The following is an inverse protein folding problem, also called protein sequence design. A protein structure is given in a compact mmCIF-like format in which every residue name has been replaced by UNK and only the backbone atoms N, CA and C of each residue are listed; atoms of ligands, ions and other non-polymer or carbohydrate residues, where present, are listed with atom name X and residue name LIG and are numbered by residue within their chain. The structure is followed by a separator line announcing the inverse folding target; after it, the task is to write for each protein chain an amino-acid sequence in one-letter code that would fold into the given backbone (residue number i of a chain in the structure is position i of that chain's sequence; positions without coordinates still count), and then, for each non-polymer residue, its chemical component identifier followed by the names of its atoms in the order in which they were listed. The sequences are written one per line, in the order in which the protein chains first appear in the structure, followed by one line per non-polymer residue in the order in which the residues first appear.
data_IF_256298581268
#
_entry.id   IF_256298581268
#
_cell.length_a   1.000
_cell.length_b   1.000
_cell.length_c   1.000
_cell.angle_alpha   90.00
_cell.angle_beta   90.00
_cell.angle_gamma   90.00
#
_symmetry.space_group_name_H-M   'P 1'
#
loop_
_entity.id
_entity.type
_entity.pdbx_description
1 polymer ?
#
# COMPACT_ATOMS: atom_id res chain seq x y z
N UNK A 1 -30.65 -3.02 -23.36
CA UNK A 1 -29.80 -4.47 -23.60
C UNK A 1 -28.82 -4.69 -22.51
N UNK A 2 -28.97 -5.61 -20.93
CA UNK A 2 -28.16 -5.87 -20.37
C UNK A 2 -27.20 -6.61 -20.69
N UNK A 3 -26.02 -6.65 -21.09
CA UNK A 3 -25.18 -7.45 -21.20
C UNK A 3 -24.08 -7.96 -19.98
N UNK A 4 -24.11 -7.51 -18.76
CA UNK A 4 -23.33 -8.17 -17.82
C UNK A 4 -23.83 -7.67 -16.50
N UNK A 5 -23.81 -8.60 -15.80
CA UNK A 5 -24.61 -8.64 -14.05
C UNK A 5 -23.28 -9.20 -13.11
N UNK A 6 -23.28 -8.23 -12.48
CA UNK A 6 -22.58 -8.37 -10.97
C UNK A 6 -22.71 -8.06 -9.52
N UNK A 7 -22.23 -8.54 -8.85
CA UNK A 7 -22.56 -8.59 -6.97
C UNK A 7 -20.92 -8.30 -6.53
N UNK A 8 -20.60 -7.53 -5.71
CA UNK A 8 -19.41 -7.27 -4.81
C UNK A 8 -19.17 -7.89 -3.70
N UNK A 9 -18.36 -9.31 -3.01
CA UNK A 9 -18.38 -9.88 -2.31
C UNK A 9 -17.84 -8.97 -1.03
N UNK A 10 -18.27 -8.92 0.70
CA UNK A 10 -17.93 -7.53 1.09
C UNK A 10 -17.19 -8.33 2.31
N UNK A 11 -17.48 -9.96 2.42
CA UNK A 11 -16.39 -10.18 3.75
C UNK A 11 -15.27 -11.46 3.14
N UNK A 12 -15.27 -11.76 1.53
CA UNK A 12 -14.70 -12.53 0.97
C UNK A 12 -13.11 -12.71 1.42
N UNK A 13 -12.68 -12.16 2.31
CA UNK A 13 -11.18 -11.61 2.60
C UNK A 13 -11.10 -12.17 4.30
N UNK A 14 -12.32 -12.87 4.92
CA UNK A 14 -12.54 -13.20 6.68
C UNK A 14 -12.80 -14.32 6.62
N UNK A 15 -12.39 -14.72 8.00
CA UNK A 15 -12.34 -15.97 8.13
C UNK A 15 -13.15 -16.62 8.36
N UNK A 16 -14.62 -16.09 9.03
CA UNK A 16 -15.73 -16.25 8.37
C UNK A 16 -16.51 -15.76 7.35
N UNK A 17 -16.69 -17.48 6.62
CA UNK A 17 -17.10 -17.36 5.18
C UNK A 17 -19.27 -17.47 5.56
N UNK A 18 -19.76 -17.16 6.34
CA UNK A 18 -20.95 -16.89 6.68
C UNK A 18 -21.88 -16.18 5.52
N UNK A 19 -21.21 -14.86 6.05
CA UNK A 19 -21.37 -13.62 5.12
C UNK A 19 -21.69 -14.17 3.31
N UNK A 20 -20.25 -14.35 3.05
CA UNK A 20 -20.29 -14.55 1.89
C UNK A 20 -20.98 -15.95 1.18
N UNK A 21 -21.17 -16.56 1.79
CA UNK A 21 -22.00 -17.38 1.08
C UNK A 21 -23.75 -17.18 1.11
N UNK A 22 -24.29 -16.65 2.15
CA UNK A 22 -25.57 -15.84 1.90
C UNK A 22 -25.69 -14.96 0.46
N UNK A 23 -24.23 -14.00 0.23
CA UNK A 23 -24.37 -13.07 -0.88
C UNK A 23 -24.26 -13.82 -2.06
N UNK A 24 -23.11 -14.77 -1.66
CA UNK A 24 -22.94 -15.52 -3.05
C UNK A 24 -24.65 -16.19 -3.59
N UNK A 25 -25.42 -17.41 -2.64
CA UNK A 25 -26.34 -17.95 -2.72
C UNK A 25 -27.36 -16.98 -3.11
N UNK A 26 -28.04 -15.56 -2.45
CA UNK A 26 -28.58 -14.58 -3.07
C UNK A 26 -27.95 -14.37 -4.70
N UNK A 27 -26.88 -14.03 -4.82
CA UNK A 27 -26.79 -13.69 -6.32
C UNK A 27 -26.80 -14.57 -7.57
N UNK A 28 -26.62 -16.17 -7.02
CA UNK A 28 -26.52 -17.11 -7.99
C UNK A 28 -28.30 -16.98 -8.35
N UNK A 29 -29.36 -16.83 -6.87
CA UNK A 29 -30.95 -16.65 -6.98
C UNK A 29 -31.72 -15.71 -8.45
N UNK A 30 -30.49 -14.51 -8.15
CA UNK A 30 -30.98 -13.03 -8.60
C UNK A 30 -30.04 -13.40 -10.24
N UNK A 31 -29.20 -14.04 -10.27
CA UNK A 31 -28.77 -14.69 -11.78
C UNK A 31 -29.90 -15.24 -12.43
N UNK A 32 -30.87 -16.63 -11.88
CA UNK A 32 -31.20 -17.03 -12.58
C UNK A 32 -32.98 -16.69 -12.80
N UNK A 33 -33.34 -15.56 -12.27
CA UNK A 33 -34.46 -14.53 -12.40
C UNK A 33 -34.12 -13.62 -13.70
N UNK A 34 -32.99 -14.18 -14.55
CA UNK A 34 -33.04 -12.74 -15.53
C UNK A 34 -33.64 -13.69 -16.51
N UNK A 35 -34.68 -12.83 -16.95
CA UNK A 35 -35.22 -13.14 -18.26
C UNK A 35 -34.31 -14.16 -19.89
N UNK A 36 -33.81 -13.03 -19.60
CA UNK A 36 -32.74 -13.53 -20.30
C UNK A 36 -31.14 -13.52 -19.83
N UNK A 37 -30.00 -14.54 -20.18
CA UNK A 37 -29.13 -14.56 -19.07
C UNK A 37 -28.06 -13.91 -20.29
N UNK A 38 -27.34 -12.91 -18.67
CA UNK A 38 -26.63 -11.64 -19.31
C UNK A 38 -25.41 -12.47 -20.28
N UNK A 39 -24.69 -12.04 -20.81
CA UNK A 39 -23.22 -12.63 -21.50
C UNK A 39 -22.25 -12.25 -20.40
N UNK A 40 -22.08 -12.07 -19.77
CA UNK A 40 -21.01 -11.82 -18.82
C UNK A 40 -21.93 -11.54 -17.19
N UNK A 41 -20.67 -12.73 -16.49
CA UNK A 41 -21.70 -12.98 -15.23
C UNK A 41 -20.59 -12.55 -13.81
N UNK A 42 -20.04 -11.94 -13.36
CA UNK A 42 -19.06 -11.93 -12.20
C UNK A 42 -19.38 -11.39 -10.97
N UNK A 43 -18.30 -12.27 -9.85
CA UNK A 43 -19.02 -10.97 -8.80
C UNK A 43 -17.25 -11.44 -8.00
N UNK A 44 -16.25 -12.48 -8.36
CA UNK A 44 -15.42 -12.72 -7.46
C UNK A 44 -14.12 -11.56 -7.67
N UNK A 45 -13.92 -10.55 -6.76
CA UNK A 45 -13.05 -9.70 -6.16
C UNK A 45 -11.49 -10.39 -6.04
N UNK A 46 -10.55 -9.78 -5.81
CA UNK A 46 -9.10 -10.50 -5.37
C UNK A 46 -9.26 -11.66 -4.22
N UNK A 47 -10.06 -11.68 -3.01
CA UNK A 47 -9.87 -12.16 -1.99
C UNK A 47 -11.00 -13.40 -2.50
N UNK A 48 -11.78 -13.34 -2.93
CA UNK A 48 -12.52 -14.11 -3.88
C UNK A 48 -11.69 -15.47 -4.55
N UNK A 49 -11.12 -14.60 -5.64
CA UNK A 49 -10.56 -15.03 -6.77
C UNK A 49 -9.37 -16.21 -6.21
N UNK A 50 -8.44 -15.86 -4.67
CA UNK A 50 -7.60 -16.12 -4.07
C UNK A 50 -7.96 -17.76 -3.40
N UNK A 51 -8.87 -17.43 -2.51
CA UNK A 51 -9.14 -18.49 -1.39
C UNK A 51 -10.45 -18.70 -1.05
N UNK A 52 -11.40 -18.14 -2.08
CA UNK A 52 -12.65 -18.92 -2.45
C UNK A 52 -12.84 -20.36 -3.52
N UNK A 53 -13.85 -20.94 -3.51
CA UNK A 53 -13.82 -22.36 -4.44
C UNK A 53 -14.47 -21.54 -5.69
N UNK A 54 -14.65 -22.76 -7.18
CA UNK A 54 -14.95 -22.10 -8.17
C UNK A 54 -16.55 -21.61 -8.78
N UNK A 55 -16.86 -21.76 -7.32
CA UNK A 55 -18.49 -21.55 -7.21
C UNK A 55 -18.76 -19.83 -7.15
N UNK A 56 -17.88 -19.36 -7.07
CA UNK A 56 -17.82 -18.28 -7.12
C UNK A 56 -17.21 -17.36 -8.59
N UNK A 57 -16.50 -17.98 -9.46
CA UNK A 57 -15.95 -17.12 -10.12
C UNK A 57 -16.61 -17.25 -11.04
N UNK A 58 -17.26 -17.32 -12.26
CA UNK A 58 -18.52 -17.27 -12.77
C UNK A 58 -17.73 -17.13 -14.42
N UNK A 59 -17.84 -16.12 -14.93
CA UNK A 59 -17.78 -15.85 -16.62
C UNK A 59 -15.80 -14.87 -16.33
N UNK A 60 -16.04 -14.19 -15.19
CA UNK A 60 -14.74 -13.43 -15.16
C UNK A 60 -14.41 -13.01 -13.26
N UNK A 61 -13.73 -12.59 -13.35
CA UNK A 61 -12.98 -12.10 -12.17
C UNK A 61 -12.44 -10.52 -11.59
N UNK A 62 -12.75 -9.99 -11.07
CA UNK A 62 -12.47 -8.51 -10.75
C UNK A 62 -10.72 -9.04 -9.92
N UNK A 63 -9.97 -9.02 -10.75
CA UNK A 63 -8.52 -9.16 -9.82
C UNK A 63 -7.91 -8.13 -9.34
N UNK A 64 -7.31 -7.61 -8.10
CA UNK A 64 -6.79 -6.01 -7.73
C UNK A 64 -6.01 -6.16 -6.99
N UNK A 65 -5.81 -5.52 -5.50
CA UNK A 65 -4.26 -5.46 -5.15
C UNK A 65 -3.81 -6.52 -4.76
N UNK A 66 -3.52 -7.91 -5.35
CA UNK A 66 -2.24 -8.98 -5.09
C UNK A 66 -1.98 -8.94 -6.51
N UNK A 67 -2.26 -8.01 -7.67
CA UNK A 67 -1.62 -7.67 -9.00
C UNK A 67 -0.38 -6.84 -8.24
N UNK A 68 -0.40 -6.35 -7.12
CA UNK A 68 0.87 -5.37 -6.74
C UNK A 68 1.72 -6.06 -5.53
N UNK A 69 0.90 -7.50 -5.70
CA UNK A 69 1.55 -7.99 -3.98
C UNK A 69 1.40 -7.91 -3.04
N UNK A 70 0.61 -7.42 -3.02
CA UNK A 70 -0.52 -6.90 -1.62
C UNK A 70 -1.67 -8.05 -1.03
N UNK A 71 -1.67 -8.96 -0.01
CA UNK A 71 -2.66 -9.53 0.05
C UNK A 71 -3.92 -8.52 0.63
N UNK A 72 -5.21 -9.22 0.61
CA UNK A 72 -6.42 -8.34 0.95
C UNK A 72 -6.90 -8.12 2.29
N UNK A 73 -6.21 -9.15 3.15
CA UNK A 73 -5.95 -8.72 4.57
C UNK A 73 -5.17 -10.16 5.21
N UNK A 74 -4.74 -9.80 6.54
CA UNK A 74 -3.87 -10.55 6.99
C UNK A 74 -4.20 -12.07 7.28
N UNK A 75 -5.59 -12.49 7.19
CA UNK A 75 -5.74 -14.08 6.87
C UNK A 75 -5.60 -14.62 5.82
N UNK A 76 -5.77 -13.30 4.69
CA UNK A 76 -5.17 -14.02 3.17
C UNK A 76 -4.35 -14.22 3.05
N UNK A 77 -3.25 -13.65 3.76
CA UNK A 77 -1.87 -13.64 3.89
C UNK A 77 -1.48 -15.13 4.06
N UNK A 78 -1.57 -15.46 5.56
CA UNK A 78 -1.61 -16.21 6.13
C UNK A 78 -1.67 -17.74 5.29
N UNK A 79 -2.81 -17.76 4.85
CA UNK A 79 -3.61 -19.48 4.17
C UNK A 79 -3.56 -19.07 2.63
N UNK A 80 -2.41 -18.34 2.06
CA UNK A 80 -1.76 -18.55 1.07
C UNK A 80 -1.13 -19.32 0.51
N UNK A 81 -1.05 -20.88 -0.28
CA UNK A 81 -0.23 -21.67 -0.12
C UNK A 81 1.04 -21.12 -0.98
N UNK A 82 1.29 -19.95 -1.66
CA UNK A 82 2.39 -19.27 -2.00
C UNK A 82 2.38 -17.47 -1.35
N UNK A 83 3.82 -17.58 -1.45
CA UNK A 83 3.71 -15.73 -1.34
C UNK A 83 3.45 -15.05 -2.61
N UNK A 84 3.38 -14.24 -2.23
CA UNK A 84 2.89 -12.65 -3.23
C UNK A 84 4.16 -11.99 -3.58
N UNK A 85 4.69 -11.82 -4.36
CA UNK A 85 5.45 -10.85 -4.84
C UNK A 85 4.81 -9.67 -5.16
N UNK A 86 6.01 -8.42 -4.51
CA UNK A 86 5.33 -6.72 -4.23
C UNK A 86 5.89 -6.35 -5.63
N UNK A 87 5.13 -5.74 -6.67
CA UNK A 87 5.76 -5.17 -7.98
C UNK A 87 6.01 -3.85 -7.97
N UNK A 88 5.82 -3.00 -6.84
CA UNK A 88 6.06 -1.54 -6.48
C UNK A 88 6.91 -1.33 -5.95
N UNK A 89 7.96 -0.71 -6.36
CA UNK A 89 8.90 -0.22 -5.62
C UNK A 89 9.11 1.81 -5.91
N UNK A 90 9.22 2.23 -4.72
CA UNK A 90 9.54 3.82 -4.78
C UNK A 90 10.74 4.23 -4.25
N UNK A 91 11.81 5.04 -5.12
CA UNK A 91 13.36 4.77 -4.73
C UNK A 91 13.27 6.59 -4.95
N UNK A 92 14.20 7.27 -4.07
CA UNK A 92 14.74 8.33 -4.66
C UNK A 92 16.01 8.08 -3.83
N UNK A 93 16.79 9.98 -4.00
CA UNK A 93 17.94 9.98 -3.24
C UNK A 93 18.22 11.16 -2.71
N UNK A 94 19.21 11.55 -1.64
CA UNK A 94 19.26 12.72 -0.80
C UNK A 94 19.79 13.58 -1.50
N UNK A 95 19.41 14.81 -1.90
CA UNK A 95 19.36 15.97 -2.48
C UNK A 95 20.19 16.88 -1.96
N UNK A 96 20.47 17.09 -0.50
CA UNK A 96 20.74 17.88 0.57
C UNK A 96 20.98 17.17 2.05
N UNK A 97 22.08 17.26 2.34
CA UNK A 97 22.51 16.82 3.62
C UNK A 97 23.22 18.07 4.65
N UNK A 98 22.55 17.84 6.08
CA UNK A 98 23.09 19.09 6.92
C UNK A 98 23.03 18.43 8.40
N UNK A 99 24.14 19.48 9.14
CA UNK A 99 23.92 19.22 10.41
C UNK A 99 23.23 19.94 11.27
N UNK A 100 22.08 20.15 11.92
CA UNK A 100 21.42 20.77 13.01
C UNK A 100 21.49 20.42 14.31
N UNK A 101 21.31 21.76 14.93
CA UNK A 101 22.05 21.44 16.35
C UNK A 101 20.91 21.75 17.20
N UNK A 102 20.55 21.02 18.23
CA UNK A 102 19.64 21.07 19.41
C UNK A 102 19.03 22.14 19.15
N UNK A 103 17.49 22.36 19.32
CA UNK A 103 16.29 23.34 19.32
C UNK A 103 16.29 23.90 17.89
N UNK A 104 17.32 23.75 17.06
CA UNK A 104 16.57 23.33 15.73
C UNK A 104 15.36 23.12 15.19
N UNK A 105 14.27 24.18 14.02
CA UNK A 105 13.02 23.53 14.07
C UNK A 105 13.23 23.16 12.55
N UNK A 106 12.26 21.94 12.19
CA UNK A 106 12.41 21.48 10.61
C UNK A 106 10.79 21.50 9.74
N UNK A 107 10.81 21.95 8.63
CA UNK A 107 9.41 21.92 7.91
C UNK A 107 8.75 23.07 8.67
N UNK A 108 7.18 22.81 7.73
CA UNK A 108 6.65 24.33 8.37
C UNK A 108 5.93 24.26 9.25
N UNK A 109 6.23 25.42 9.90
CA UNK A 109 5.73 25.80 11.49
C UNK A 109 6.14 25.08 12.49
N UNK A 110 7.67 24.47 12.03
CA UNK A 110 8.72 23.52 13.36
C UNK A 110 8.14 22.64 13.46
N UNK A 111 7.36 21.96 13.35
CA UNK A 111 6.85 20.96 13.92
C UNK A 111 7.71 19.84 13.73
N UNK A 112 9.30 19.58 13.66
CA UNK A 112 9.57 18.66 14.43
C UNK A 112 10.59 19.88 14.85
N UNK A 113 11.46 19.75 15.96
CA UNK A 113 12.60 20.04 16.99
C UNK A 113 13.40 19.15 17.11
N UNK A 114 14.85 19.50 16.92
CA UNK A 114 15.85 18.42 17.11
C UNK A 114 15.88 18.47 18.82
N UNK A 115 16.01 17.65 19.56
CA UNK A 115 15.91 17.42 20.92
C UNK A 115 18.12 17.03 20.97
N UNK A 116 18.48 17.11 19.85
CA UNK A 116 20.06 16.84 20.38
C UNK A 116 20.64 17.05 18.85
N UNK A 117 21.97 17.33 18.47
CA UNK A 117 22.29 17.30 16.97
C UNK A 117 22.34 16.42 16.26
N UNK A 118 22.31 16.61 15.01
CA UNK A 118 21.26 15.43 14.18
C UNK A 118 21.84 15.91 13.14
N UNK A 119 21.65 15.46 11.90
CA UNK A 119 21.97 15.19 10.56
C UNK A 119 20.41 15.02 10.06
N UNK A 120 20.29 15.86 9.21
CA UNK A 120 19.10 15.70 8.37
C UNK A 120 19.22 15.42 6.77
N UNK A 121 18.60 14.63 6.34
CA UNK A 121 18.06 14.97 4.81
C UNK A 121 17.32 15.27 4.21
N UNK A 122 17.12 15.76 2.88
CA UNK A 122 16.06 16.11 1.92
C UNK A 122 15.81 15.05 0.40
N UNK A 123 14.76 14.49 0.39
CA UNK A 123 14.41 14.03 -0.14
C UNK A 123 13.17 15.28 -1.37
N UNK A 124 13.73 15.00 -3.10
CA UNK A 124 13.17 15.66 -3.54
C UNK A 124 11.84 14.70 -3.79
N UNK A 125 11.31 14.53 -3.02
CA UNK A 125 9.23 13.72 -3.44
C UNK A 125 8.42 14.24 -2.05
N UNK A 126 7.36 14.44 -2.98
CA UNK A 126 6.59 15.33 -2.18
C UNK A 126 5.42 14.84 -1.72
N UNK A 127 4.07 16.16 -1.45
CA UNK A 127 2.72 15.23 -1.38
C UNK A 127 2.05 15.62 -3.10
N UNK A 128 3.05 15.82 -4.20
CA UNK A 128 2.31 15.85 -5.47
C UNK A 128 2.86 15.02 -5.74
N UNK A 129 3.91 14.36 -5.62
CA UNK A 129 4.33 12.51 -5.86
C UNK A 129 4.18 11.76 -5.07
N UNK A 130 3.01 11.80 -4.73
CA UNK A 130 2.16 10.41 -4.00
C UNK A 130 2.75 10.28 -1.96
N UNK A 131 3.40 11.08 -1.86
CA UNK A 131 4.07 11.05 0.01
C UNK A 131 2.82 11.82 0.22
N UNK A 132 2.41 11.06 0.66
CA UNK A 132 1.05 12.13 1.71
C UNK A 132 1.55 12.84 2.95
N UNK A 133 0.64 13.40 3.37
CA UNK A 133 1.08 14.33 4.79
C UNK A 133 1.32 13.51 5.69
N UNK A 134 0.10 12.12 5.93
CA UNK A 134 0.13 11.48 6.75
C UNK A 134 1.30 10.30 6.82
N UNK A 135 2.33 10.71 6.29
CA UNK A 135 3.62 9.89 6.32
C UNK A 135 4.28 10.75 7.53
N UNK A 136 4.19 11.70 7.29
CA UNK A 136 5.21 12.40 8.55
C UNK A 136 5.43 11.43 9.98
N UNK A 137 6.14 11.20 10.26
CA UNK A 137 6.99 10.47 11.12
C UNK A 137 7.09 8.58 10.97
N UNK A 138 6.76 8.42 9.75
CA UNK A 138 6.99 7.16 8.99
C UNK A 138 8.44 6.90 8.83
N UNK A 139 8.79 5.68 8.73
CA UNK A 139 10.38 5.16 8.13
C UNK A 139 10.43 4.97 6.65
N UNK A 140 11.48 5.52 6.08
CA UNK A 140 12.13 5.24 4.79
C UNK A 140 13.35 4.46 5.06
N UNK A 141 13.97 3.74 4.31
CA UNK A 141 15.44 3.15 4.07
C UNK A 141 16.67 4.20 3.65
N UNK A 142 17.52 3.80 4.06
CA UNK A 142 18.55 4.58 3.94
C UNK A 142 19.84 3.31 4.36
N UNK A 143 20.85 2.94 3.16
CA UNK A 143 21.98 2.47 3.46
C UNK A 143 21.04 0.92 4.22
N UNK A 144 20.13 0.48 4.50
CA UNK A 144 19.70 -0.56 4.81
C UNK A 144 19.09 -0.62 6.26
N UNK A 145 19.05 0.68 6.46
CA UNK A 145 18.56 1.49 7.88
C UNK A 145 17.48 2.48 7.82
N UNK A 146 16.36 2.05 8.85
CA UNK A 146 15.12 2.88 9.20
C UNK A 146 15.71 4.48 9.07
N UNK A 147 14.81 5.37 8.17
CA UNK A 147 15.02 6.74 9.08
C UNK A 147 13.69 7.59 8.60
N UNK A 148 13.08 8.01 9.94
CA UNK A 148 11.80 9.16 9.72
C UNK A 148 11.84 9.58 9.27
N UNK A 149 10.65 10.00 8.58
CA UNK A 149 10.02 11.27 7.90
C UNK A 149 9.86 12.33 9.31
N UNK A 150 10.49 13.57 8.78
CA UNK A 150 10.58 14.29 10.37
C UNK A 150 9.83 16.37 9.73
N UNK A 151 9.13 16.73 10.46
CA UNK A 151 8.87 17.82 9.61
C UNK A 151 7.37 17.63 8.63
N UNK A 152 6.85 18.80 8.28
CA UNK A 152 5.59 18.62 7.05
C UNK A 152 6.21 17.97 5.79
N UNK A 153 5.97 17.30 5.22
CA UNK A 153 5.97 16.71 4.13
C UNK A 153 5.31 17.88 2.99
N UNK A 154 6.17 18.48 2.34
CA UNK A 154 6.25 19.19 1.50
C UNK A 154 5.58 18.98 -0.13
N UNK A 155 5.63 20.16 -1.15
CA UNK A 155 4.75 19.43 -2.04
C UNK A 155 5.31 19.05 -3.06
N UNK A 156 6.94 19.02 -2.50
CA UNK A 156 8.21 18.49 -4.02
C UNK A 156 9.12 18.15 -3.19
N UNK A 157 9.12 18.36 -1.63
CA UNK A 157 10.07 17.28 -1.04
C UNK A 157 9.95 17.44 0.36
N UNK A 158 10.60 16.58 0.95
CA UNK A 158 10.51 15.82 2.78
C UNK A 158 11.75 16.11 2.98
N UNK A 159 11.75 16.10 4.80
CA UNK A 159 13.29 15.63 5.46
C UNK A 159 13.39 14.55 6.18
N UNK A 160 14.58 13.89 6.53
CA UNK A 160 14.31 12.83 6.64
C UNK A 160 15.28 12.43 8.19
N UNK A 161 15.59 12.19 9.28
CA UNK A 161 16.47 12.38 10.33
C UNK A 161 17.32 11.14 9.76
N UNK A 162 18.51 11.54 9.72
CA UNK A 162 19.15 10.39 9.37
C UNK A 162 20.28 9.93 10.58
N UNK A 163 20.82 8.38 10.30
CA UNK A 163 21.52 7.96 11.76
C UNK A 163 22.86 8.28 11.61
N UNK A 164 23.53 8.61 10.49
CA UNK A 164 24.60 9.41 10.36
C UNK A 164 24.87 10.24 9.31
N UNK A 165 25.77 10.74 9.44
CA UNK A 165 26.31 11.82 8.19
C UNK A 165 26.18 10.61 6.62
N UNK A 166 25.15 10.95 5.63
CA UNK A 166 25.61 10.58 3.98
C UNK A 166 25.78 11.51 2.94
N UNK A 167 26.48 11.08 2.38
CA UNK A 167 26.94 12.38 0.65
C UNK A 167 25.70 11.69 0.30
N UNK A 168 25.26 13.58 -0.70
CA UNK A 168 24.18 13.88 -1.70
C UNK A 168 24.11 12.62 -2.66
N UNK A 169 23.32 11.81 -3.14
CA UNK A 169 22.97 11.07 -4.06
C UNK A 169 22.86 9.48 -3.68
N UNK A 170 23.05 9.55 -2.26
CA UNK A 170 23.02 8.24 -1.51
C UNK A 170 21.51 7.84 -2.08
N UNK A 171 20.83 6.64 -2.22
CA UNK A 171 19.82 5.86 -2.40
C UNK A 171 19.04 5.72 -1.10
N UNK A 172 17.37 6.53 -1.13
CA UNK A 172 16.45 6.12 -0.44
C UNK A 172 15.15 5.46 -0.55
N UNK A 173 14.59 4.70 -0.22
CA UNK A 173 13.52 3.37 -0.48
C UNK A 173 12.29 4.28 0.09
N UNK A 174 11.14 4.66 -0.44
CA UNK A 174 9.68 4.94 0.10
C UNK A 174 9.15 3.30 0.35
N UNK A 175 9.23 2.91 -0.69
CA UNK A 175 8.55 1.55 -0.84
C UNK A 175 9.74 0.78 -1.46
N UNK A 176 9.40 -0.67 -0.95
CA UNK A 176 10.17 -1.58 -1.22
C UNK A 176 11.54 -2.34 -0.36
N UNK A 177 12.52 -2.93 -1.07
CA UNK A 177 13.83 -3.52 -0.33
C UNK A 177 14.81 -2.52 -0.09
N UNK A 178 15.69 -2.32 1.00
CA UNK A 178 17.08 -2.57 1.20
C UNK A 178 17.56 -3.01 2.02
N UNK A 179 18.89 -3.79 1.25
CA UNK A 179 19.34 -4.94 2.36
C UNK A 179 17.99 -5.97 2.88
N UNK A 180 18.53 -5.98 3.97
CA UNK A 180 17.33 -6.98 4.66
C UNK A 180 15.72 -6.25 5.23
N UNK A 181 15.77 -5.09 5.19
CA UNK A 181 14.79 -4.22 5.82
C UNK A 181 13.58 -4.03 4.42
N UNK A 182 12.01 -4.47 5.00
CA UNK A 182 11.60 -3.66 3.95
C UNK A 182 10.44 -2.53 4.41
#
# INVERSE_FOLDING_TARGET
VVEGIFTHFATADEEDSSYFEKQLNKFKELVKLCPTKPAIVHAANTAASLIKDERCLFDAVRFGISMYGLAPSSYVEEILPFPLKRALSFETELVHVKKIQAGDGVGYGASFIATEDCYIGTLPVGYADGVIRKLSGQDVLIDGKRAPIIGRICMDQCMILLPKAYTIGEKVVLIGKQGSEE
#
